data_IF_804214599191
#
_entry.id   IF_804214599191
#
_cell.length_a   1.000
_cell.length_b   1.000
_cell.length_c   1.000
_cell.angle_alpha   90.00
_cell.angle_beta   90.00
_cell.angle_gamma   90.00
#
_symmetry.space_group_name_H-M   'P 1'
#
loop_
_entity.id
_entity.type
_entity.pdbx_description
1 polymer ?
#
# COMPACT_ATOMS: atom_id res chain seq x y z
N UNK A 1 17.46 1.58 -17.45
CA UNK A 1 15.91 1.01 -17.38
C UNK A 1 15.00 2.07 -17.18
N UNK A 2 13.30 2.20 -18.29
CA UNK A 2 12.95 3.19 -18.12
C UNK A 2 12.32 3.03 -16.97
N UNK A 3 12.02 4.34 -16.17
CA UNK A 3 11.59 4.74 -14.75
C UNK A 3 10.26 3.98 -14.57
N UNK A 4 9.23 3.93 -15.51
CA UNK A 4 7.75 3.51 -15.88
C UNK A 4 7.84 2.38 -16.59
N UNK A 5 7.80 0.88 -16.81
CA UNK A 5 7.77 -0.35 -17.03
C UNK A 5 5.83 -0.59 -17.19
N UNK A 6 5.17 -0.78 -18.16
CA UNK A 6 4.01 -0.76 -18.14
C UNK A 6 3.64 -2.35 -18.77
N UNK A 7 3.35 -3.10 -18.00
CA UNK A 7 2.81 -4.78 -19.14
C UNK A 7 1.36 -5.13 -19.01
N UNK A 8 0.49 -5.25 -19.71
CA UNK A 8 -0.69 -5.81 -20.45
C UNK A 8 -0.49 -7.26 -20.41
N UNK A 9 -1.24 -7.64 -19.46
CA UNK A 9 -1.86 -9.36 -19.65
C UNK A 9 -2.28 -9.75 -18.36
N UNK A 10 -1.85 -10.53 -18.08
CA UNK A 10 -2.17 -11.49 -16.85
C UNK A 10 -1.65 -11.12 -15.89
N UNK A 11 -1.43 -11.04 -14.77
CA UNK A 11 -0.87 -10.73 -13.61
C UNK A 11 0.33 -11.91 -13.61
N UNK A 12 -0.08 -12.82 -13.30
CA UNK A 12 0.95 -14.44 -12.91
C UNK A 12 2.18 -14.52 -14.36
N UNK A 13 1.52 -14.26 -15.73
CA UNK A 13 2.20 -14.45 -16.85
C UNK A 13 3.24 -13.34 -16.90
N UNK A 14 2.91 -11.94 -16.66
CA UNK A 14 4.20 -10.78 -16.89
C UNK A 14 4.59 -10.55 -15.82
N UNK A 15 4.83 -11.15 -14.09
CA UNK A 15 5.56 -11.21 -13.41
C UNK A 15 6.75 -12.18 -13.50
N UNK A 16 6.74 -13.13 -14.67
CA UNK A 16 7.34 -14.17 -14.97
C UNK A 16 8.67 -13.90 -15.65
N UNK A 17 8.41 -12.38 -16.39
CA UNK A 17 9.13 -11.71 -16.55
C UNK A 17 10.06 -10.92 -16.40
N UNK A 18 9.67 -10.80 -14.73
CA UNK A 18 10.52 -9.41 -13.88
C UNK A 18 11.70 -10.63 -13.15
N UNK A 19 12.47 -10.17 -13.00
CA UNK A 19 13.82 -10.79 -12.34
C UNK A 19 13.93 -10.81 -11.03
N UNK A 20 14.70 -11.74 -10.42
CA UNK A 20 14.40 -12.18 -9.11
C UNK A 20 15.26 -11.38 -8.22
N UNK A 21 14.05 -11.13 -7.23
CA UNK A 21 14.95 -9.95 -6.20
C UNK A 21 14.96 -8.58 -6.72
N UNK A 22 14.46 -7.98 -7.76
CA UNK A 22 14.39 -7.22 -8.42
C UNK A 22 13.62 -6.04 -7.97
N UNK A 23 12.74 -5.90 -7.29
CA UNK A 23 11.36 -5.18 -6.55
C UNK A 23 11.89 -4.70 -5.18
N UNK A 24 11.58 -3.79 -4.87
CA UNK A 24 11.64 -2.85 -3.51
C UNK A 24 10.73 -3.02 -2.48
N UNK A 25 9.58 -2.70 -3.35
CA UNK A 25 8.04 -2.93 -2.93
C UNK A 25 7.41 -3.02 -3.79
N UNK A 26 5.88 -4.34 -3.09
CA UNK A 26 5.18 -4.05 -3.72
C UNK A 26 3.74 -4.04 -3.29
N UNK A 27 3.48 -2.80 -3.71
CA UNK A 27 1.99 -2.08 -3.50
C UNK A 27 0.39 -2.56 -4.10
N UNK A 28 -0.23 -3.01 -3.98
CA UNK A 28 -1.40 -3.07 -5.00
C UNK A 28 -2.65 -3.47 -4.11
N UNK A 29 -4.01 -3.62 -4.90
CA UNK A 29 -5.42 -3.81 -4.59
C UNK A 29 -5.64 -4.71 -5.25
N UNK A 30 -5.51 -6.08 -5.28
CA UNK A 30 -5.87 -7.25 -6.33
C UNK A 30 -7.59 -7.08 -6.36
N UNK A 31 -8.26 -7.79 -7.32
CA UNK A 31 -9.54 -8.54 -6.50
C UNK A 31 -10.19 -9.27 -5.21
N UNK A 32 -11.26 -9.00 -4.79
CA UNK A 32 -11.33 -9.79 -3.73
C UNK A 32 -12.09 -10.70 -3.76
N UNK A 33 -12.85 -10.87 -4.80
CA UNK A 33 -14.02 -11.52 -5.54
C UNK A 33 -14.96 -11.19 -4.83
N UNK A 34 -15.77 -10.19 -4.21
CA UNK A 34 -17.10 -9.51 -3.44
C UNK A 34 -17.78 -8.74 -4.00
N UNK A 35 -17.93 -8.73 -5.17
CA UNK A 35 -18.37 -7.94 -6.27
C UNK A 35 -18.98 -8.10 -7.35
N UNK A 36 -20.11 -7.99 -7.63
CA UNK A 36 -20.28 -8.35 -9.05
C UNK A 36 -19.86 -8.30 -10.67
N UNK A 37 -18.77 -7.26 -9.85
CA UNK A 37 -17.97 -7.34 -11.23
C UNK A 37 -17.55 -8.09 -11.62
N UNK A 38 -17.06 -8.22 -13.45
CA UNK A 38 -16.80 -9.43 -14.23
C UNK A 38 -14.73 -9.43 -13.74
N UNK A 39 -14.15 -8.60 -13.38
CA UNK A 39 -12.84 -8.53 -12.89
C UNK A 39 -12.87 -8.82 -11.59
N UNK A 40 -13.64 -8.86 -11.21
CA UNK A 40 -13.32 -8.99 -9.17
C UNK A 40 -13.32 -10.55 -8.96
N UNK A 41 -12.54 -10.93 -9.38
CA UNK A 41 -12.32 -12.60 -9.18
C UNK A 41 -11.34 -12.77 -8.37
N UNK A 42 -11.15 -13.41 -7.04
CA UNK A 42 -10.44 -13.53 -6.13
C UNK A 42 -9.32 -14.58 -6.70
N UNK A 43 -7.78 -14.21 -6.43
CA UNK A 43 -6.96 -14.70 -7.22
C UNK A 43 -6.73 -16.15 -6.44
N UNK A 44 -5.64 -16.81 -6.38
CA UNK A 44 -5.25 -18.07 -5.78
C UNK A 44 -3.91 -17.29 -4.81
N UNK A 45 -4.14 -17.42 -3.88
CA UNK A 45 -3.07 -17.05 -2.28
C UNK A 45 -1.42 -17.53 -3.43
N UNK A 46 -1.47 -19.28 -3.41
CA UNK A 46 -0.11 -19.60 -3.70
C UNK A 46 0.77 -19.29 -4.83
N UNK A 47 -0.28 -18.75 -6.13
CA UNK A 47 0.54 -18.37 -7.14
C UNK A 47 1.37 -17.21 -7.03
N UNK A 48 0.34 -16.74 -6.14
CA UNK A 48 0.75 -14.76 -6.37
C UNK A 48 1.82 -14.84 -4.76
N UNK A 49 1.96 -16.01 -3.91
CA UNK A 49 3.03 -15.60 -2.53
C UNK A 49 4.23 -16.00 -3.60
N UNK A 50 3.87 -17.12 -4.72
CA UNK A 50 4.98 -17.75 -4.87
C UNK A 50 5.92 -16.63 -5.45
N UNK A 51 5.24 -16.14 -7.14
CA UNK A 51 6.31 -15.00 -7.67
C UNK A 51 6.37 -13.69 -6.40
N UNK A 52 5.42 -13.35 -5.95
CA UNK A 52 6.14 -11.84 -4.71
C UNK A 52 6.96 -12.20 -4.03
N UNK A 53 7.59 -14.05 -3.42
CA UNK A 53 8.91 -14.23 -3.17
C UNK A 53 9.76 -14.54 -3.49
N UNK A 54 9.71 -14.56 -4.90
CA UNK A 54 10.63 -14.49 -5.61
C UNK A 54 11.42 -13.14 -5.96
N UNK A 55 10.47 -12.10 -6.89
CA UNK A 55 10.53 -11.06 -7.37
C UNK A 55 10.83 -9.70 -6.21
N UNK A 56 10.56 -10.08 -4.52
CA UNK A 56 11.17 -9.27 -4.04
C UNK A 56 11.99 -8.98 -3.51
N UNK A 57 13.06 -8.59 -3.61
CA UNK A 57 14.26 -7.88 -2.61
C UNK A 57 13.75 -8.67 -0.86
N UNK A 58 15.04 -9.13 -0.36
CA UNK A 58 15.13 -9.39 1.08
C UNK A 58 14.58 -9.02 2.13
N UNK A 59 14.35 -7.52 1.38
CA UNK A 59 14.50 -6.31 2.67
C UNK A 59 13.16 -6.02 1.89
N UNK A 60 12.80 -6.05 1.14
CA UNK A 60 11.52 -5.38 0.38
C UNK A 60 9.99 -5.46 1.32
N UNK A 61 9.26 -4.43 1.09
CA UNK A 61 8.07 -4.50 1.85
C UNK A 61 6.75 -4.81 0.87
N UNK A 62 5.80 -5.78 1.47
CA UNK A 62 4.71 -6.06 0.70
C UNK A 62 3.20 -5.47 1.08
N UNK A 63 2.80 -4.44 0.54
CA UNK A 63 1.69 -3.84 0.88
C UNK A 63 0.58 -4.38 0.35
N UNK A 64 -0.44 -5.01 0.91
CA UNK A 64 -2.02 -5.35 -0.03
C UNK A 64 -3.05 -4.93 0.56
N UNK A 65 -3.78 -3.95 0.10
CA UNK A 65 -4.92 -3.30 0.37
C UNK A 65 -6.03 -4.60 -0.05
N UNK A 66 -6.75 -4.48 1.61
CA UNK A 66 -7.74 -5.85 1.80
C UNK A 66 -8.93 -5.43 2.61
N UNK A 67 -10.07 -6.01 1.60
CA UNK A 67 -11.38 -5.48 2.73
C UNK A 67 -11.95 -7.14 3.54
N UNK A 68 -12.53 -7.17 4.52
CA UNK A 68 -13.14 -8.72 4.53
C UNK A 68 -14.33 -9.25 3.91
N UNK A 69 -14.39 -10.48 3.44
CA UNK A 69 -13.32 -11.63 4.52
C UNK A 69 -12.39 -11.54 3.68
N UNK A 70 -11.62 -11.03 2.32
CA UNK A 70 -10.49 -11.40 1.35
C UNK A 70 -9.10 -11.15 2.67
N UNK A 71 -9.36 -10.20 3.60
CA UNK A 71 -8.16 -9.60 4.31
C UNK A 71 -7.82 -10.71 5.16
N UNK A 72 -8.91 -11.24 5.79
CA UNK A 72 -8.62 -12.58 6.67
C UNK A 72 -8.29 -13.74 5.91
N UNK A 73 -8.50 -13.92 4.99
CA UNK A 73 -7.87 -15.14 4.38
C UNK A 73 -6.49 -14.59 3.76
N UNK A 74 -6.48 -13.82 3.50
CA UNK A 74 -5.24 -13.03 2.97
C UNK A 74 -3.91 -13.56 4.25
N UNK A 75 -3.92 -12.89 4.90
CA UNK A 75 -3.38 -13.01 6.20
C UNK A 75 -3.12 -14.47 6.78
N UNK A 76 -4.14 -14.99 6.61
CA UNK A 76 -3.86 -16.88 7.06
C UNK A 76 -2.81 -17.39 5.98
N UNK A 77 -3.06 -16.86 4.75
CA UNK A 77 -2.00 -17.58 3.64
C UNK A 77 -0.63 -17.24 3.67
N UNK A 78 -0.16 -16.54 4.77
CA UNK A 78 1.41 -15.90 4.91
C UNK A 78 1.24 -15.54 6.21
N UNK A 79 0.73 -16.31 7.15
CA UNK A 79 1.37 -15.89 8.97
C UNK A 79 2.58 -15.69 8.65
N UNK A 80 3.83 -16.56 8.11
CA UNK A 80 5.11 -16.03 8.31
C UNK A 80 5.41 -14.70 7.89
N UNK A 81 5.20 -14.48 6.79
CA UNK A 81 5.60 -12.81 6.64
C UNK A 81 4.90 -11.91 6.69
N UNK A 82 3.75 -12.22 7.26
CA UNK A 82 2.50 -11.27 8.06
C UNK A 82 3.24 -10.55 9.18
N UNK A 83 3.11 -9.42 9.28
CA UNK A 83 3.10 -8.10 10.39
C UNK A 83 2.67 -7.30 11.41
N UNK A 84 1.85 -6.45 10.04
CA UNK A 84 0.69 -5.68 10.80
C UNK A 84 0.09 -5.17 9.71
N UNK A 85 -1.01 -4.42 10.66
CA UNK A 85 -1.99 -3.64 9.19
C UNK A 85 -1.75 -2.40 9.93
N UNK A 86 -2.22 -1.41 8.48
CA UNK A 86 -2.58 -0.16 7.81
C UNK A 86 -4.10 0.15 8.17
N UNK A 87 -4.96 0.64 9.19
CA UNK A 87 -6.40 1.52 8.04
C UNK A 87 -6.19 2.67 7.48
N UNK A 88 -6.83 2.25 6.53
CA UNK A 88 -7.25 3.55 5.49
C UNK A 88 -8.64 4.09 5.76
N UNK A 89 -8.46 5.23 7.49
CA UNK A 89 -9.80 5.37 7.23
C UNK A 89 -10.31 6.84 6.19
N UNK A 90 -11.25 6.32 5.38
CA UNK A 90 -12.06 7.41 4.57
C UNK A 90 -13.16 8.15 4.98
N UNK A 91 -13.01 9.16 4.11
CA UNK A 91 -13.84 10.52 4.45
C UNK A 91 -15.29 10.07 4.18
N UNK A 92 -15.83 9.31 3.47
CA UNK A 92 -17.35 8.86 3.15
C UNK A 92 -17.10 7.47 3.39
N UNK A 93 -18.67 6.88 4.23
CA UNK A 93 -18.88 5.74 3.90
C UNK A 93 -18.93 4.69 2.96
N UNK A 94 -18.96 3.56 2.98
CA UNK A 94 -19.43 3.10 1.91
C UNK A 94 -20.39 1.58 2.82
N UNK A 95 -21.44 0.63 1.58
CA UNK A 95 -21.33 -0.07 2.23
C UNK A 95 -23.65 0.64 2.51
N UNK A 96 -23.83 1.17 1.54
CA UNK A 96 -24.90 2.20 2.30
C UNK A 96 -26.62 1.29 2.18
N UNK A 97 -26.47 0.27 0.82
CA UNK A 97 -27.41 -1.03 0.88
C UNK A 97 -27.51 -1.77 1.94
N UNK A 98 -26.53 -1.85 2.92
CA UNK A 98 -26.32 -2.59 4.02
C UNK A 98 -26.81 -1.73 5.77
N UNK A 99 -26.90 -0.53 5.54
CA UNK A 99 -27.10 0.30 6.14
C UNK A 99 -27.85 0.40 7.53
N UNK A 100 -29.42 -0.30 7.35
CA UNK A 100 -30.19 -0.91 8.38
C UNK A 100 -30.11 -2.28 8.73
N UNK A 101 -28.83 -2.85 8.37
CA UNK A 101 -28.42 -3.99 8.87
C UNK A 101 -27.52 -4.12 9.60
N UNK A 102 -26.58 -3.56 9.32
CA UNK A 102 -24.90 -3.30 10.10
C UNK A 102 -24.49 -2.07 9.74
N UNK A 103 -23.80 -1.50 10.29
CA UNK A 103 -23.02 -0.06 10.29
C UNK A 103 -22.16 0.02 8.73
N UNK A 104 -22.43 1.04 8.28
CA UNK A 104 -21.08 1.25 7.27
C UNK A 104 -19.71 1.42 6.90
N UNK A 105 -19.45 0.81 6.03
CA UNK A 105 -17.63 0.87 6.31
C UNK A 105 -17.16 1.94 5.90
N UNK A 106 -16.62 2.34 6.80
CA UNK A 106 -15.80 3.74 6.82
C UNK A 106 -13.69 3.41 6.05
N UNK A 107 -13.76 2.35 6.63
CA UNK A 107 -12.32 1.82 6.26
C UNK A 107 -11.87 0.80 5.34
N UNK A 108 -11.34 0.72 4.79
CA UNK A 108 -9.93 -0.45 4.08
C UNK A 108 -8.90 -1.27 5.23
N UNK A 109 -8.64 -1.94 4.85
CA UNK A 109 -7.13 -2.12 5.54
C UNK A 109 -6.09 -2.59 4.37
N UNK A 110 -4.47 -2.18 4.85
CA UNK A 110 -3.51 -2.53 4.24
C UNK A 110 -2.82 -3.43 5.08
N UNK A 111 -2.56 -4.68 4.31
CA UNK A 111 -2.00 -5.80 5.45
C UNK A 111 -0.46 -5.55 4.62
N UNK A 112 0.38 -5.93 5.61
CA UNK A 112 2.07 -5.46 5.77
C UNK A 112 2.74 -6.84 6.01
N UNK A 113 3.21 -7.36 4.76
CA UNK A 113 4.35 -8.52 4.81
C UNK A 113 5.96 -8.06 4.77
N UNK A 114 7.01 -8.17 4.83
CA UNK A 114 8.13 -8.85 4.85
C UNK A 114 8.87 -9.88 5.24
N UNK A 115 9.95 -10.11 4.85
CA UNK A 115 10.91 -11.41 5.58
C UNK A 115 11.73 -11.00 6.21
N UNK A 116 12.43 -9.80 5.85
CA UNK A 116 13.60 -9.19 6.94
C UNK A 116 13.05 -7.21 6.57
N UNK A 117 12.89 -6.73 7.84
CA UNK A 117 12.72 -5.42 8.29
C UNK A 117 12.91 -4.60 7.06
N UNK A 118 12.06 -3.90 6.20
CA UNK A 118 12.45 -2.66 5.09
C UNK A 118 12.69 -1.85 5.59
N UNK A 119 13.00 -1.35 4.77
CA UNK A 119 13.40 0.77 5.04
C UNK A 119 12.07 0.79 5.33
N UNK A 120 12.42 2.16 6.65
CA UNK A 120 11.14 2.52 7.22
C UNK A 120 11.41 4.36 7.60
N UNK A 121 10.43 4.99 6.45
CA UNK A 121 11.12 6.20 6.58
C UNK A 121 9.46 6.90 7.74
N UNK A 122 9.53 7.36 8.55
CA UNK A 122 8.53 7.24 9.12
C UNK A 122 7.49 9.11 9.15
N UNK A 123 6.43 8.63 8.42
CA UNK A 123 5.82 10.13 7.71
C UNK A 123 5.06 10.99 9.16
N UNK A 124 6.39 11.75 9.64
CA UNK A 124 5.41 12.41 10.98
C UNK A 124 4.99 13.44 10.79
N UNK A 125 4.16 13.48 11.89
CA UNK A 125 2.67 14.75 11.56
C UNK A 125 3.54 16.13 12.48
N UNK A 126 2.93 16.94 12.50
CA UNK A 126 3.00 18.06 13.25
C UNK A 126 1.76 18.30 14.17
N UNK A 127 2.41 18.73 15.39
CA UNK A 127 0.98 19.04 16.75
C UNK A 127 2.12 19.67 17.40
N UNK A 128 1.27 20.12 18.30
CA UNK A 128 2.03 21.06 19.68
C UNK A 128 3.23 20.47 20.42
N UNK A 129 4.22 21.21 20.87
CA UNK A 129 4.95 20.58 21.24
C UNK A 129 5.06 20.12 22.87
N UNK A 130 5.74 18.82 23.15
CA UNK A 130 5.19 19.21 24.55
C UNK A 130 6.69 18.32 25.45
N UNK A 131 6.38 18.57 26.76
CA UNK A 131 7.46 17.62 27.54
C UNK A 131 6.42 16.81 28.43
N UNK A 132 6.89 15.60 28.84
CA UNK A 132 5.71 15.02 29.92
C UNK A 132 6.82 14.08 31.05
N UNK A 133 8.09 15.05 31.06
CA UNK A 133 9.36 14.57 31.72
C UNK A 133 9.67 13.00 31.62
N UNK A 134 10.19 12.25 32.77
CA UNK A 134 11.20 11.19 32.79
C UNK A 134 10.40 10.17 33.30
N UNK A 135 9.51 8.95 32.59
CA UNK A 135 8.45 8.33 32.62
C UNK A 135 9.17 7.24 32.81
N UNK A 136 9.00 6.74 34.32
CA UNK A 136 9.52 4.87 34.65
C UNK A 136 8.26 3.79 34.55
N UNK A 137 8.44 3.40 33.30
CA UNK A 137 7.75 2.74 32.84
C UNK A 137 7.91 1.16 32.87
N UNK A 138 7.28 0.66 34.29
CA UNK A 138 7.09 -0.56 34.51
C UNK A 138 5.86 -1.26 33.61
N UNK A 139 5.95 -2.31 32.94
CA UNK A 139 4.89 -2.61 31.98
C UNK A 139 4.96 -4.11 31.85
N UNK A 140 4.10 -4.89 32.34
CA UNK A 140 3.63 -6.25 32.84
C UNK A 140 3.89 -6.92 31.73
N UNK A 141 3.57 -6.13 30.22
CA UNK A 141 3.73 -6.62 29.21
C UNK A 141 5.13 -6.62 28.44
N UNK A 142 5.79 -5.69 28.80
CA UNK A 142 7.41 -5.46 28.17
C UNK A 142 8.36 -5.67 29.31
N UNK A 143 8.07 -5.94 30.48
CA UNK A 143 9.20 -5.63 31.57
C UNK A 143 9.96 -4.65 31.98
N UNK A 144 11.19 -4.81 32.54
CA UNK A 144 11.80 -3.03 33.07
C UNK A 144 11.92 -2.78 31.89
N UNK A 145 11.79 -1.25 31.76
CA UNK A 145 11.65 -0.56 30.32
C UNK A 145 12.83 0.43 30.61
N UNK A 146 14.37 0.74 30.13
CA UNK A 146 14.83 2.16 30.31
C UNK A 146 14.25 3.18 30.52
N UNK A 147 14.40 3.68 32.09
CA UNK A 147 14.00 5.34 32.01
C UNK A 147 14.11 5.95 30.66
N UNK A 148 13.03 6.43 30.11
CA UNK A 148 13.18 8.06 28.77
C UNK A 148 12.21 8.83 29.32
N UNK A 149 12.71 9.87 28.77
CA UNK A 149 12.20 11.40 28.33
C UNK A 149 11.30 11.44 27.45
N UNK A 150 10.15 11.63 27.75
CA UNK A 150 9.19 11.92 26.57
C UNK A 150 8.71 13.16 26.18
N UNK A 151 9.62 13.82 24.91
CA UNK A 151 9.70 15.14 24.76
C UNK A 151 9.73 15.10 23.17
N UNK A 152 8.83 16.32 23.09
CA UNK A 152 8.97 16.73 21.27
C UNK A 152 8.84 18.42 21.40
N UNK A 153 9.94 18.86 20.89
CA UNK A 153 10.28 19.91 20.96
C UNK A 153 9.73 20.96 19.95
N UNK A 154 9.67 20.03 18.59
CA UNK A 154 8.97 20.86 17.37
C UNK A 154 7.74 20.22 17.43
N UNK A 155 7.38 19.66 18.58
CA UNK A 155 5.68 18.97 18.22
C UNK A 155 5.87 17.73 17.36
N UNK A 156 6.91 17.09 16.25
CA UNK A 156 6.94 16.43 15.75
C UNK A 156 6.52 14.79 16.72
N UNK A 157 5.25 14.23 15.60
CA UNK A 157 4.52 12.88 16.04
C UNK A 157 4.78 11.76 15.38
N UNK A 158 5.04 10.17 15.66
CA UNK A 158 5.15 9.48 14.68
C UNK A 158 3.72 9.23 14.35
N UNK A 159 3.68 8.51 13.23
CA UNK A 159 2.25 7.83 12.27
C UNK A 159 2.02 6.67 13.44
N UNK A 160 0.40 7.08 13.25
CA UNK A 160 0.09 5.59 13.93
C UNK A 160 -0.74 4.88 12.53
N UNK A 161 -1.13 3.93 13.37
CA UNK A 161 -1.83 2.16 12.33
C UNK A 161 -3.31 2.82 11.68
N UNK A 162 -3.48 4.29 11.59
CA UNK A 162 -4.80 4.77 11.78
C UNK A 162 -4.38 5.79 10.40
N UNK A 163 -4.72 5.63 9.10
CA UNK A 163 -4.19 6.85 8.08
C UNK A 163 -5.48 7.40 7.60
N UNK A 164 -5.63 8.41 7.46
CA UNK A 164 -6.73 9.06 7.29
C UNK A 164 -6.13 10.19 5.39
N UNK A 165 -7.15 9.45 4.80
CA UNK A 165 -6.91 10.43 3.26
C UNK A 165 -8.38 9.77 2.93
N UNK A 166 -8.47 11.14 1.80
CA UNK A 166 -10.10 11.40 0.92
C UNK A 166 -9.79 10.21 0.49
N UNK A 167 -11.20 9.89 -0.21
CA UNK A 167 -11.39 8.78 -1.77
C UNK A 167 -11.23 9.71 -2.88
N UNK A 168 -10.45 9.27 -3.91
CA UNK A 168 -10.43 9.51 -4.81
C UNK A 168 -11.32 8.68 -6.39
N UNK A 169 -12.24 8.71 -6.65
CA UNK A 169 -12.92 7.79 -7.47
C UNK A 169 -13.49 8.46 -9.28
N UNK A 170 -12.21 9.40 -9.90
CA UNK A 170 -12.83 9.99 -11.27
C UNK A 170 -12.65 8.86 -12.51
N UNK A 171 -11.50 7.94 -12.05
CA UNK A 171 -10.94 6.86 -13.15
C UNK A 171 -11.76 5.49 -13.14
N UNK A 172 -11.72 5.00 -12.10
CA UNK A 172 -12.10 3.52 -11.44
C UNK A 172 -12.82 3.64 -10.38
N UNK A 173 -13.69 2.66 -10.32
CA UNK A 173 -14.65 3.27 -9.08
C UNK A 173 -13.99 2.37 -7.70
N UNK A 174 -13.40 1.77 -7.88
CA UNK A 174 -11.92 0.93 -6.54
C UNK A 174 -11.08 2.07 -6.33
N UNK A 175 -10.65 2.78 -6.99
CA UNK A 175 -9.56 4.14 -7.01
C UNK A 175 -9.06 3.99 -6.02
N UNK A 176 -7.83 4.15 -5.56
CA UNK A 176 -6.91 4.14 -4.32
C UNK A 176 -6.43 5.58 -4.76
N UNK A 177 -6.40 6.35 -3.55
CA UNK A 177 -6.18 7.83 -3.86
C UNK A 177 -4.52 7.95 -3.45
N UNK A 178 -4.03 8.74 -4.63
CA UNK A 178 -2.35 9.12 -4.64
C UNK A 178 -1.87 9.42 -3.98
N UNK A 179 -2.65 10.19 -2.86
CA UNK A 179 -1.83 10.58 -1.49
C UNK A 179 -1.79 9.83 -0.60
N UNK A 180 -2.38 8.66 -0.58
CA UNK A 180 -2.09 7.49 0.29
C UNK A 180 -1.04 6.59 -0.42
N UNK A 181 -1.05 6.32 -1.51
CA UNK A 181 0.14 5.69 -2.19
C UNK A 181 1.20 6.58 -2.18
N UNK A 182 1.37 7.01 -2.46
CA UNK A 182 2.50 8.35 -2.28
C UNK A 182 2.87 8.15 -0.43
N UNK A 183 2.24 8.09 0.34
CA UNK A 183 2.61 7.96 1.96
C UNK A 183 3.00 6.57 2.20
N UNK A 184 2.42 5.53 1.57
CA UNK A 184 3.17 4.49 1.16
C UNK A 184 4.27 3.92 0.85
N UNK A 185 4.84 4.52 -0.20
CA UNK A 185 5.89 4.76 -1.55
C UNK A 185 6.73 5.46 -0.49
N UNK A 186 6.98 6.55 -0.33
CA UNK A 186 7.89 7.26 1.23
C UNK A 186 8.34 6.25 1.93
N UNK A 187 7.23 5.97 2.85
CA UNK A 187 7.45 5.25 3.96
C UNK A 187 8.48 3.61 3.96
N UNK A 188 8.14 3.06 3.11
CA UNK A 188 9.37 2.24 2.64
C UNK A 188 9.88 1.83 1.31
N UNK A 189 10.49 2.76 1.37
CA UNK A 189 11.33 3.11 -0.37
C UNK A 189 12.21 4.65 -0.27
N UNK A 190 13.41 3.96 -1.25
CA UNK A 190 14.26 5.16 -1.30
C UNK A 190 13.84 5.68 -2.71
N UNK A 191 14.58 7.20 -3.11
CA UNK A 191 14.45 7.58 -4.59
C UNK A 191 14.88 6.95 -5.08
N UNK A 192 14.63 6.32 -6.48
CA UNK A 192 14.77 5.39 -7.37
C UNK A 192 14.57 3.72 -7.22
N UNK A 193 14.09 3.40 -6.20
CA UNK A 193 13.77 1.87 -5.98
C UNK A 193 12.22 1.76 -6.54
N UNK A 194 12.23 0.49 -6.87
CA UNK A 194 11.46 -0.31 -7.79
C UNK A 194 10.23 -0.57 -6.88
N UNK A 195 8.61 -0.17 -7.60
CA UNK A 195 7.86 -0.54 -7.00
C UNK A 195 6.96 -1.50 -8.15
N UNK A 196 6.58 -2.40 -7.73
CA UNK A 196 5.68 -3.37 -8.25
C UNK A 196 3.89 -3.15 -7.91
N UNK A 197 2.97 -2.79 -8.74
CA UNK A 197 1.98 -3.15 -8.71
C UNK A 197 1.18 -3.99 -9.73
N UNK A 198 0.67 -5.25 -9.38
CA UNK A 198 0.39 -6.38 -9.97
C UNK A 198 -0.90 -6.27 -10.53
N UNK A 199 -1.74 -4.86 -10.12
CA UNK A 199 -2.93 -5.09 -10.70
C UNK A 199 -3.17 -3.35 -10.47
N UNK A 200 -2.75 -2.93 -11.18
CA UNK A 200 -2.44 -1.66 -11.30
C UNK A 200 -3.70 -0.82 -11.57
N UNK A 201 -4.99 -1.19 -12.42
CA UNK A 201 -6.19 -0.61 -12.55
C UNK A 201 -5.74 0.82 -13.50
N UNK A 202 -6.34 2.08 -12.78
CA UNK A 202 -5.95 3.19 -13.63
C UNK A 202 -4.95 4.00 -13.59
N UNK A 203 -3.99 3.06 -13.13
CA UNK A 203 -2.65 3.48 -12.52
C UNK A 203 -2.36 4.72 -11.55
N UNK A 204 -3.18 4.81 -10.48
CA UNK A 204 -2.22 5.59 -9.03
C UNK A 204 -1.59 5.04 -8.60
N UNK A 205 -0.90 4.10 -8.71
CA UNK A 205 0.46 3.40 -7.90
C UNK A 205 1.39 4.41 -9.08
N UNK A 206 1.57 4.39 -10.30
CA UNK A 206 2.23 4.71 -11.08
C UNK A 206 2.67 6.57 -10.79
N UNK A 207 1.12 6.89 -10.99
CA UNK A 207 1.11 8.58 -10.81
C UNK A 207 2.16 8.69 -8.90
N UNK A 208 2.05 8.10 -8.58
CA UNK A 208 2.31 8.08 -6.89
C UNK A 208 3.88 7.76 -6.98
N UNK A 209 4.23 6.84 -7.73
CA UNK A 209 6.00 6.63 -8.07
C UNK A 209 6.69 7.43 -8.76
N UNK A 210 5.87 8.17 -9.65
CA UNK A 210 6.03 9.32 -10.45
C UNK A 210 6.59 10.66 -9.62
N UNK A 211 5.73 11.13 -8.55
CA UNK A 211 5.26 12.42 -7.65
C UNK A 211 6.83 12.00 -6.79
N UNK A 212 6.82 10.78 -6.48
CA UNK A 212 7.91 10.53 -5.42
C UNK A 212 9.29 9.93 -5.72
N UNK A 213 9.03 10.15 -7.28
CA UNK A 213 10.73 9.63 -8.16
C UNK A 213 10.94 8.27 -7.66
N UNK A 214 9.77 7.30 -7.99
CA UNK A 214 10.48 5.82 -7.82
C UNK A 214 9.93 5.30 -9.28
N UNK A 215 10.79 4.14 -9.69
CA UNK A 215 10.64 3.03 -10.59
C UNK A 215 9.66 2.11 -10.50
N UNK A 216 8.54 2.16 -11.60
CA UNK A 216 7.49 1.30 -11.35
C UNK A 216 7.74 0.08 -12.52
N UNK A 217 6.98 -1.09 -11.81
CA UNK A 217 6.42 -2.21 -12.87
C UNK A 217 4.95 -2.35 -12.23
N UNK A 218 4.13 -1.50 -13.78
CA UNK A 218 2.52 -1.70 -12.94
C UNK A 218 1.96 -2.89 -14.31
N UNK A 219 1.18 -3.76 -14.24
CA UNK A 219 0.49 -4.75 -14.87
C UNK A 219 -0.65 -4.35 -14.56
N UNK A 220 -1.57 -4.57 -15.57
CA UNK A 220 -2.81 -4.52 -15.85
C UNK A 220 -3.47 -5.25 -17.08
N UNK A 221 -4.50 -6.44 -17.08
CA UNK A 221 -5.20 -6.91 -18.05
C UNK A 221 -6.14 -6.18 -18.86
N UNK A 222 -6.74 -5.55 -18.42
CA UNK A 222 -8.25 -4.87 -18.82
C UNK A 222 -7.86 -3.62 -19.85
N UNK A 223 -7.53 -3.83 -21.11
CA UNK A 223 -7.52 -2.91 -21.71
C UNK A 223 -7.77 -1.07 -22.35
N UNK A 224 -8.61 -1.11 -21.61
CA UNK A 224 -9.73 0.24 -21.16
C UNK A 224 -8.57 0.85 -19.44
N UNK A 225 -8.42 0.01 -18.62
CA UNK A 225 -7.75 0.15 -17.39
C UNK A 225 -6.30 0.89 -17.84
N UNK A 226 -5.76 -0.11 -18.38
CA UNK A 226 -4.41 0.00 -18.75
C UNK A 226 -3.98 1.65 -19.58
N UNK A 227 -4.91 1.83 -20.90
CA UNK A 227 -4.50 3.08 -21.54
C UNK A 227 -4.93 4.28 -20.65
N UNK A 228 -5.93 3.98 -19.97
CA UNK A 228 -6.08 4.77 -18.81
C UNK A 228 -4.64 4.98 -17.68
N UNK A 229 -4.50 4.18 -17.68
CA UNK A 229 -3.01 4.74 -16.57
C UNK A 229 -1.80 5.02 -17.38
N UNK A 230 -1.62 4.58 -18.42
CA UNK A 230 -0.52 4.94 -19.17
C UNK A 230 -0.70 6.51 -19.46
N UNK A 231 -2.01 7.05 -20.01
CA UNK A 231 -2.04 8.12 -19.72
C UNK A 231 -2.06 9.08 -18.95
N UNK A 232 -2.37 8.86 -17.19
CA UNK A 232 -2.29 9.47 -16.36
C UNK A 232 -0.99 9.84 -16.18
N UNK A 233 -0.33 8.54 -16.07
CA UNK A 233 1.34 8.25 -15.16
C UNK A 233 2.31 9.46 -16.55
N UNK A 234 1.82 9.12 -18.01
CA UNK A 234 2.33 10.48 -18.87
C UNK A 234 2.48 12.29 -18.51
N UNK A 235 0.85 11.99 -18.04
CA UNK A 235 0.51 13.28 -17.41
C UNK A 235 1.13 14.04 -16.33
N UNK A 236 1.48 12.55 -15.44
CA UNK A 236 2.38 13.14 -14.25
C UNK A 236 3.54 13.55 -14.61
N UNK A 237 4.14 12.62 -15.30
CA UNK A 237 5.36 13.07 -15.69
C UNK A 237 5.56 14.42 -16.27
N UNK A 238 4.55 14.59 -17.30
CA UNK A 238 4.93 16.22 -17.83
C UNK A 238 4.82 17.49 -16.96
N UNK A 239 3.89 17.12 -15.32
CA UNK A 239 3.42 18.02 -14.55
C UNK A 239 4.93 17.97 -14.03
N UNK A 240 5.83 17.22 -13.94
CA UNK A 240 6.88 17.59 -12.89
C UNK A 240 8.23 18.18 -13.90
N UNK A 241 8.07 18.56 -15.05
CA UNK A 241 9.14 19.64 -15.80
C UNK A 241 8.53 20.48 -16.30
N UNK A 242 7.13 21.11 -15.59
CA UNK A 242 6.73 22.12 -16.23
C UNK A 242 6.70 23.13 -15.00
#
# INVERSE_FOLDING_TARGET
>A
MDDITLLRGDCFEQMKEIEDGSVDMILTDPPYGVTQCKWDKAQPFEPMWEEYRRIIKPNGCIAIFAGEPFSSALVQSNLKMYRYELIWKKNVATDFLSARRRPMRIHDKIQVFYKKSPIYHPQKTQGEPYDRGWQNRKSVLYGEMKRQRSKSENGERFPTSILNFKREYHFHPTQKPVPLLAWLIRTYTDAGDVVLDSFMGSGSTGVACVQEGRRLIGIEREDKYFEVAKQRIEEARKGLFA
#
